data_IF_442897701033
#
_entry.id   IF_442897701033
#
_cell.length_a   1.000
_cell.length_b   1.000
_cell.length_c   1.000
_cell.angle_alpha   90.00
_cell.angle_beta   90.00
_cell.angle_gamma   90.00
#
_symmetry.space_group_name_H-M   'P 1'
#
loop_
_entity.id
_entity.type
_entity.pdbx_description
1 polymer ?
#
# COMPACT_ATOMS: atom_id res chain seq x y z
N UNK A 1 10.02 8.86 -4.37
CA UNK A 1 9.59 7.87 -4.83
C UNK A 1 8.29 7.58 -5.24
N UNK A 2 7.67 7.79 -6.31
CA UNK A 2 6.23 7.91 -6.69
C UNK A 2 5.36 6.83 -6.70
N UNK A 3 4.48 6.17 -5.68
CA UNK A 3 3.66 4.61 -5.43
C UNK A 3 2.97 4.65 -6.81
N UNK A 4 2.98 5.22 -7.59
CA UNK A 4 2.18 4.83 -9.01
C UNK A 4 3.31 4.44 -10.30
N UNK A 5 4.32 4.60 -10.10
CA UNK A 5 5.56 4.25 -10.94
C UNK A 5 5.50 2.47 -10.83
N UNK A 6 4.47 1.74 -9.66
CA UNK A 6 4.54 0.48 -9.99
C UNK A 6 3.40 0.00 -10.38
N UNK A 7 2.47 1.22 -10.67
CA UNK A 7 1.37 1.11 -11.44
C UNK A 7 1.60 1.36 -13.19
N UNK A 8 2.44 2.15 -13.11
CA UNK A 8 2.98 2.18 -14.41
C UNK A 8 4.04 1.11 -14.97
N UNK A 9 4.52 0.10 -14.11
CA UNK A 9 4.89 -0.93 -14.81
C UNK A 9 4.24 -1.43 -16.28
N UNK A 10 5.35 -1.26 -17.42
CA UNK A 10 4.76 -1.79 -18.85
C UNK A 10 4.54 -3.32 -18.81
N UNK A 11 3.16 -3.21 -18.70
CA UNK A 11 2.40 -4.87 -19.19
C UNK A 11 2.16 -4.75 -20.56
N UNK A 12 3.51 -5.13 -21.20
CA UNK A 12 3.52 -5.62 -22.90
C UNK A 12 2.96 -6.49 -22.65
N UNK A 13 1.60 -6.75 -22.58
CA UNK A 13 0.45 -8.05 -23.19
C UNK A 13 1.42 -8.93 -24.33
N UNK A 14 2.07 -9.71 -24.18
CA UNK A 14 2.27 -10.42 -25.60
C UNK A 14 1.21 -10.65 -26.45
N UNK A 15 1.74 -9.53 -27.57
CA UNK A 15 0.35 -9.83 -28.70
C UNK A 15 -0.17 -8.37 -28.98
N UNK A 16 1.02 -7.31 -28.59
CA UNK A 16 0.82 -5.79 -29.00
C UNK A 16 -0.41 -5.20 -29.11
N UNK A 17 -1.37 -5.37 -28.50
CA UNK A 17 -3.03 -4.92 -27.99
C UNK A 17 -2.17 -3.78 -26.53
N UNK A 18 -2.40 -2.54 -26.70
CA UNK A 18 -2.80 -1.35 -26.12
C UNK A 18 -4.03 -1.88 -24.95
N UNK A 19 -3.91 -2.63 -23.95
CA UNK A 19 -5.24 -2.93 -23.07
C UNK A 19 -5.62 -1.05 -22.63
N UNK A 20 -6.64 -0.88 -23.80
CA UNK A 20 -7.07 0.78 -22.91
C UNK A 20 -8.35 0.63 -21.75
N UNK A 21 -7.73 0.49 -20.86
CA UNK A 21 -7.99 0.88 -19.43
C UNK A 21 -8.59 2.18 -19.39
N UNK A 22 -9.79 1.71 -19.77
CA UNK A 22 -10.75 2.86 -19.52
C UNK A 22 -10.78 3.59 -18.01
N UNK A 23 -11.29 2.79 -17.15
CA UNK A 23 -11.13 3.41 -15.79
C UNK A 23 -10.37 2.17 -14.43
N UNK A 24 -10.33 2.29 -13.88
CA UNK A 24 -9.71 1.84 -12.09
C UNK A 24 -10.87 1.76 -11.42
N UNK A 25 -11.32 0.84 -11.19
CA UNK A 25 -12.35 0.81 -9.85
C UNK A 25 -11.42 0.52 -8.84
N UNK A 26 -11.49 1.69 -8.04
CA UNK A 26 -10.66 1.87 -6.93
C UNK A 26 -11.24 2.02 -5.74
N UNK A 27 -10.83 1.32 -4.15
CA UNK A 27 -11.55 1.26 -3.09
C UNK A 27 -10.31 1.61 -2.60
N UNK A 28 -10.16 2.52 -0.95
CA UNK A 28 -9.25 3.74 -0.33
C UNK A 28 -9.65 2.83 0.86
N UNK A 29 -8.72 2.84 1.62
CA UNK A 29 -8.83 1.81 3.04
C UNK A 29 -8.23 2.97 4.24
N UNK A 30 -8.68 3.79 4.82
CA UNK A 30 -8.17 5.10 5.32
C UNK A 30 -7.98 4.97 6.09
N UNK A 31 -7.84 6.10 7.40
CA UNK A 31 -8.19 6.41 8.17
C UNK A 31 -8.44 8.16 8.55
N UNK A 32 -8.52 8.36 9.83
CA UNK A 32 -9.34 9.77 10.02
C UNK A 32 -7.11 10.57 11.00
N UNK A 33 -6.47 9.78 11.10
CA UNK A 33 -5.46 10.37 11.45
C UNK A 33 -3.93 11.02 10.44
N UNK A 34 -3.31 12.08 11.13
CA UNK A 34 -2.63 12.39 10.01
C UNK A 34 -1.91 12.12 9.01
N UNK A 35 -1.29 10.84 9.38
CA UNK A 35 -0.47 10.39 8.25
C UNK A 35 -0.96 9.60 7.39
N UNK A 36 -2.31 9.18 7.71
CA UNK A 36 -3.39 8.45 6.50
C UNK A 36 -3.99 9.46 5.89
N UNK A 37 -4.04 10.60 6.22
CA UNK A 37 -4.21 11.79 5.20
C UNK A 37 -3.52 12.38 4.41
N UNK A 38 -1.93 12.29 4.50
CA UNK A 38 -0.48 12.24 3.92
C UNK A 38 -0.53 11.09 3.47
N UNK A 39 -0.41 10.07 3.50
CA UNK A 39 -0.43 8.26 2.22
C UNK A 39 -1.71 8.68 1.44
N UNK A 40 -3.04 8.68 2.04
CA UNK A 40 -4.08 9.13 0.75
C UNK A 40 -4.30 10.57 0.26
N UNK A 41 -3.54 11.23 0.42
CA UNK A 41 -3.34 12.87 0.01
C UNK A 41 -2.14 12.12 -1.33
N UNK A 42 -0.97 11.76 -1.05
CA UNK A 42 0.10 12.03 -2.02
C UNK A 42 -0.39 10.35 -3.26
N UNK A 43 -0.96 9.82 -2.49
CA UNK A 43 -1.87 8.76 -3.05
C UNK A 43 -2.50 9.53 -4.69
N UNK A 44 -3.79 10.24 -4.20
CA UNK A 44 -4.89 10.76 -5.24
C UNK A 44 -3.55 12.02 -6.23
N UNK A 45 -3.30 12.64 -5.25
CA UNK A 45 -1.93 14.02 -6.27
C UNK A 45 -1.61 12.94 -7.12
N UNK A 46 -0.62 11.86 -6.93
CA UNK A 46 -0.19 11.21 -8.11
C UNK A 46 -0.99 10.58 -8.82
N UNK A 47 -1.68 10.15 -8.41
CA UNK A 47 -3.07 9.46 -9.16
C UNK A 47 -4.05 10.11 -10.05
N UNK A 48 -3.66 11.88 -9.77
CA UNK A 48 -4.33 12.42 -10.89
C UNK A 48 -4.46 12.43 -12.42
N UNK A 49 -3.33 11.68 -13.37
CA UNK A 49 -3.30 11.42 -14.14
C UNK A 49 -3.57 10.38 -14.39
N UNK A 50 -4.04 9.14 -13.75
CA UNK A 50 -4.24 7.98 -13.86
C UNK A 50 -6.14 7.96 -13.99
N UNK A 51 -6.75 7.10 -15.48
CA UNK A 51 -8.57 7.03 -15.31
C UNK A 51 -8.80 6.06 -13.66
N UNK A 52 -8.72 6.81 -12.51
CA UNK A 52 -9.08 6.46 -11.29
C UNK A 52 -10.21 6.57 -10.97
N UNK A 53 -11.06 5.66 -10.75
CA UNK A 53 -12.56 5.45 -10.31
C UNK A 53 -12.71 4.89 -9.04
N UNK A 54 -12.71 5.96 -8.36
CA UNK A 54 -13.02 5.89 -6.52
C UNK A 54 -13.92 5.39 -6.21
N UNK A 55 -14.04 4.68 -5.58
CA UNK A 55 -16.00 3.82 -5.25
C UNK A 55 -15.98 4.33 -4.16
N UNK A 56 -15.19 4.04 -2.99
CA UNK A 56 -15.32 3.81 -1.27
C UNK A 56 -14.09 4.20 -1.28
N UNK A 57 -14.16 5.16 0.34
CA UNK A 57 -13.16 5.47 1.54
C UNK A 57 -13.86 4.28 3.22
N UNK A 58 -12.92 3.65 3.07
CA UNK A 58 -13.41 2.73 4.22
C UNK A 58 -12.48 3.27 5.27
N UNK A 59 -12.59 3.57 6.63
CA UNK A 59 -12.50 3.76 7.62
C UNK A 59 -11.86 2.28 8.75
N UNK A 60 -11.09 2.18 8.81
CA UNK A 60 -10.38 0.67 9.53
C UNK A 60 -9.63 0.95 10.02
N UNK A 61 -9.43 1.73 10.87
CA UNK A 61 -8.68 2.43 12.29
C UNK A 61 -7.30 1.50 12.28
N UNK A 62 -6.21 1.11 11.29
CA UNK A 62 -5.16 0.44 11.35
C UNK A 62 -5.42 -1.14 11.63
N UNK A 63 -6.59 -1.97 11.65
CA UNK A 63 -6.80 -2.93 12.25
C UNK A 63 -7.60 -3.89 11.12
N UNK A 64 -6.56 -5.05 10.75
CA UNK A 64 -6.64 -6.07 10.13
C UNK A 64 -8.60 -6.48 10.38
N UNK A 65 -9.03 -6.72 11.12
CA UNK A 65 -10.35 -7.05 11.25
C UNK A 65 -11.11 -6.37 10.94
N UNK A 66 -11.23 -4.68 11.39
CA UNK A 66 -12.05 -4.26 11.19
C UNK A 66 -11.94 -3.61 9.49
N UNK A 67 -10.82 -4.18 8.75
CA UNK A 67 -10.51 -3.78 7.64
C UNK A 67 -11.36 -4.90 7.22
N UNK A 68 -11.74 -6.09 7.40
CA UNK A 68 -12.20 -7.51 6.87
C UNK A 68 -13.47 -7.13 7.09
N UNK A 69 -14.07 -6.47 8.23
CA UNK A 69 -15.90 -6.53 8.57
C UNK A 69 -16.01 -5.55 7.55
N UNK A 70 -15.78 -4.42 7.75
CA UNK A 70 -16.31 -3.05 6.93
C UNK A 70 -16.48 -3.74 5.44
N UNK A 71 -14.86 -4.30 5.29
CA UNK A 71 -14.92 -4.55 3.48
C UNK A 71 -16.69 -5.49 3.51
N UNK A 72 -16.25 -6.81 4.14
CA UNK A 72 -17.68 -7.41 3.97
C UNK A 72 -18.68 -6.82 4.08
N UNK A 73 -18.87 -5.65 4.57
CA UNK A 73 -20.47 -5.17 5.12
C UNK A 73 -20.60 -4.37 3.12
N UNK A 74 -19.60 -4.36 2.00
CA UNK A 74 -19.87 -3.31 1.25
C UNK A 74 -20.61 -4.48 0.12
N UNK A 75 -21.60 -3.83 -1.01
CA UNK A 75 -22.16 -4.85 -1.71
C UNK A 75 -21.64 -5.50 -2.81
N UNK A 76 -22.60 -6.95 -2.86
CA UNK A 76 -21.27 -8.25 -3.65
C UNK A 76 -21.04 -7.55 -4.97
N UNK A 77 -21.40 -6.61 -5.72
CA UNK A 77 -21.07 -6.20 -7.08
C UNK A 77 -20.08 -4.69 -6.59
N UNK A 78 -19.88 -4.20 -5.48
CA UNK A 78 -18.92 -3.00 -5.38
C UNK A 78 -17.59 -4.28 -5.46
N UNK A 79 -17.51 -5.24 -4.76
CA UNK A 79 -17.05 -6.02 -4.16
C UNK A 79 -16.43 -7.26 -5.47
N UNK A 80 -17.27 -7.28 -6.39
CA UNK A 80 -16.85 -8.14 -7.37
C UNK A 80 -15.88 -7.28 -8.20
N UNK A 81 -16.62 -6.25 -8.53
CA UNK A 81 -15.91 -5.25 -9.69
C UNK A 81 -14.84 -4.06 -9.53
N UNK A 82 -14.22 -4.29 -8.37
CA UNK A 82 -13.33 -3.79 -7.27
C UNK A 82 -12.09 -4.26 -8.72
N UNK A 83 -10.86 -3.59 -8.96
CA UNK A 83 -9.60 -3.54 -9.41
C UNK A 83 -8.15 -3.24 -8.86
N UNK A 84 -8.93 -2.46 -8.08
CA UNK A 84 -7.73 -2.45 -6.82
C UNK A 84 -7.93 -1.68 -5.36
N UNK A 85 -7.83 -1.81 -4.67
CA UNK A 85 -7.62 -1.60 -3.21
C UNK A 85 -6.13 -1.28 -2.58
N UNK A 86 -6.34 -0.15 -1.93
CA UNK A 86 -5.04 0.67 -1.43
C UNK A 86 -5.27 0.92 0.49
N UNK A 87 -4.69 0.29 0.42
CA UNK A 87 -4.65 0.53 2.12
C UNK A 87 -3.21 1.52 2.59
N UNK A 88 -3.37 2.04 3.88
CA UNK A 88 -2.69 2.71 4.60
C UNK A 88 -1.57 2.46 5.43
N UNK A 89 -1.90 0.64 5.55
CA UNK A 89 -1.04 -0.29 5.96
C UNK A 89 -0.95 -1.64 5.71
N UNK A 90 -0.05 -2.79 5.83
CA UNK A 90 -0.55 -3.97 5.47
C UNK A 90 -1.28 -4.71 6.65
N UNK A 91 -1.48 -4.86 7.65
CA UNK A 91 -2.75 -5.19 8.25
C UNK A 91 -4.22 -5.11 7.65
N UNK A 92 -4.54 -3.99 7.48
CA UNK A 92 -5.35 -3.56 6.53
C UNK A 92 -5.94 -4.03 5.62
N UNK A 93 -4.41 -4.38 4.99
CA UNK A 93 -4.58 -4.86 3.30
C UNK A 93 -4.77 -6.29 3.34
N UNK A 94 -4.33 -7.05 4.60
CA UNK A 94 -4.06 -8.69 5.05
C UNK A 94 -5.91 -8.98 5.13
N UNK A 95 -6.41 -7.60 6.29
CA UNK A 95 -7.72 -8.26 6.23
C UNK A 95 -8.81 -8.00 5.12
N UNK A 96 -8.51 -7.29 3.83
CA UNK A 96 -9.06 -7.32 2.42
C UNK A 96 -8.57 -8.89 2.19
N UNK A 97 -7.53 -9.26 1.91
CA UNK A 97 -7.21 -10.44 1.44
C UNK A 97 -7.82 -11.47 2.06
N UNK A 98 -7.87 -11.97 3.54
CA UNK A 98 -8.69 -12.71 4.00
C UNK A 98 -10.03 -12.77 3.67
N UNK A 99 -10.59 -11.87 3.68
CA UNK A 99 -11.69 -11.44 2.96
C UNK A 99 -11.96 -12.24 1.60
N UNK A 100 -11.25 -11.84 0.72
CA UNK A 100 -11.33 -12.46 -0.73
C UNK A 100 -10.83 -14.29 -0.81
N UNK A 101 -9.91 -14.80 0.11
CA UNK A 101 -9.85 -15.64 0.36
C UNK A 101 -10.82 -16.69 0.87
N UNK A 102 -11.08 -16.14 1.92
CA UNK A 102 -12.56 -16.98 2.69
C UNK A 102 -13.80 -16.86 1.56
N UNK A 103 -14.10 -15.82 0.94
CA UNK A 103 -15.33 -16.04 -0.19
C UNK A 103 -14.87 -16.85 -1.04
N UNK A 104 -13.63 -17.55 -1.18
CA UNK A 104 -12.95 -17.46 -2.80
C UNK A 104 -13.29 -16.85 -3.79
N UNK A 105 -12.76 -15.40 -3.87
CA UNK A 105 -13.26 -14.66 -4.94
C UNK A 105 -11.70 -13.98 -5.80
N UNK A 106 -11.98 -13.55 -6.82
CA UNK A 106 -10.60 -13.41 -7.33
C UNK A 106 -10.13 -12.40 -6.79
N UNK A 107 -8.59 -11.94 -6.21
CA UNK A 107 -8.21 -11.15 -5.71
C UNK A 107 -7.84 -9.94 -6.37
N UNK A 108 -8.14 -8.43 -5.98
CA UNK A 108 -8.02 -7.44 -7.30
C UNK A 108 -6.44 -6.99 -6.81
N UNK A 109 -6.07 -6.12 -7.26
CA UNK A 109 -4.37 -5.30 -6.90
C UNK A 109 -4.64 -5.00 -5.39
N UNK A 110 -3.83 -5.75 -4.45
CA UNK A 110 -4.35 -5.24 -3.16
C UNK A 110 -2.75 -4.41 -2.81
N UNK A 111 -2.78 -3.11 -2.18
CA UNK A 111 -1.48 -3.00 -1.74
C UNK A 111 -1.69 -2.24 -0.05
N UNK A 112 -0.47 -2.10 0.51
CA UNK A 112 -0.15 -2.22 1.77
C UNK A 112 1.38 -0.92 2.04
N UNK A 113 1.17 -0.71 3.31
CA UNK A 113 2.55 0.30 3.48
C UNK A 113 2.86 -0.53 4.95
N UNK A 114 3.64 -0.50 5.12
CA UNK A 114 5.20 -1.25 6.46
C UNK A 114 6.28 -1.69 5.73
N UNK A 115 5.63 -3.04 4.71
CA UNK A 115 6.91 -4.28 4.79
C UNK A 115 6.28 -5.04 5.44
N UNK A 116 5.72 -5.35 6.35
CA UNK A 116 5.35 -6.48 7.28
C UNK A 116 6.05 -7.97 6.81
N UNK A 117 6.32 -8.67 7.56
CA UNK A 117 6.72 -9.81 7.32
C UNK A 117 5.68 -10.88 6.95
N UNK A 118 4.47 -10.74 7.88
CA UNK A 118 3.54 -11.72 6.71
C UNK A 118 3.24 -11.29 5.38
N UNK A 119 3.33 -9.45 5.25
CA UNK A 119 2.56 -8.93 3.89
C UNK A 119 4.09 -9.39 2.59
N UNK A 120 5.37 -9.31 3.37
CA UNK A 120 6.49 -9.57 2.58
C UNK A 120 6.49 -10.86 2.15
N UNK A 121 6.02 -11.58 2.89
CA UNK A 121 6.04 -13.44 2.21
C UNK A 121 4.68 -13.75 1.83
N UNK A 122 3.52 -13.28 1.65
CA UNK A 122 2.76 -13.06 0.65
C UNK A 122 2.78 -12.27 -0.45
N UNK A 123 3.72 -11.64 -0.57
CA UNK A 123 4.33 -10.85 -2.31
C UNK A 123 5.42 -11.97 -2.65
N UNK A 124 6.27 -12.37 -2.06
CA UNK A 124 6.87 -13.53 -2.41
C UNK A 124 6.51 -15.13 -3.14
N UNK A 125 5.68 -15.52 -2.52
CA UNK A 125 5.02 -16.64 -2.57
C UNK A 125 4.20 -15.97 -3.73
N UNK A 126 3.52 -14.86 -3.88
CA UNK A 126 3.11 -14.56 -5.35
C UNK A 126 1.32 -13.95 -4.69
N UNK A 127 0.80 -14.34 -3.95
CA UNK A 127 -0.08 -14.44 -3.22
C UNK A 127 -0.75 -12.51 -3.19
N UNK A 128 0.21 -12.12 -2.57
CA UNK A 128 -0.57 -10.22 -2.64
C UNK A 128 0.76 -9.73 -3.76
N UNK A 129 -0.13 -8.42 -4.26
CA UNK A 129 0.74 -7.76 -5.50
C UNK A 129 1.99 -6.74 -4.49
N UNK A 130 1.58 -6.23 -3.41
CA UNK A 130 2.83 -5.32 -3.29
C UNK A 130 2.57 -4.57 -1.74
N UNK A 131 3.56 -4.24 -1.54
CA UNK A 131 3.66 -3.17 -0.28
C UNK A 131 4.71 -1.95 -0.64
N UNK A 132 4.60 -0.96 0.41
CA UNK A 132 5.56 0.11 0.40
C UNK A 132 6.59 0.31 2.03
N UNK A 133 7.87 -0.24 1.51
CA UNK A 133 8.68 -0.44 2.80
C UNK A 133 9.03 0.93 3.24
N UNK A 134 8.61 1.01 4.04
CA UNK A 134 8.69 3.05 4.98
C UNK A 134 10.31 3.03 5.74
N UNK A 135 11.23 2.03 5.45
CA UNK A 135 12.25 2.00 6.20
C UNK A 135 12.32 2.14 7.53
N UNK A 136 11.42 2.07 8.43
CA UNK A 136 11.40 1.58 9.95
C UNK A 136 12.68 1.32 10.78
N UNK A 137 13.05 0.28 9.88
CA UNK A 137 14.36 0.02 10.68
C UNK A 137 15.76 1.09 10.87
N UNK A 138 15.84 1.91 9.09
CA UNK A 138 16.88 3.15 9.31
C UNK A 138 15.74 3.91 10.20
N UNK A 139 14.73 4.20 10.17
CA UNK A 139 14.31 5.60 11.29
C UNK A 139 14.47 5.01 12.49
N UNK A 140 14.34 3.96 13.38
CA UNK A 140 14.67 3.53 14.60
C UNK A 140 16.00 4.03 14.52
N UNK A 141 17.29 3.48 13.52
CA UNK A 141 18.56 3.39 13.88
C UNK A 141 18.62 4.95 13.98
N UNK A 142 17.83 5.51 13.17
CA UNK A 142 18.46 7.06 13.05
C UNK A 142 18.12 8.09 14.98
N UNK A 143 17.23 7.18 14.99
CA UNK A 143 16.72 7.72 16.34
C UNK A 143 17.91 7.41 17.56
N UNK A 144 18.45 5.91 17.22
CA UNK A 144 19.35 5.72 18.72
C UNK A 144 20.42 6.58 18.26
N UNK A 145 21.03 7.05 16.82
CA UNK A 145 22.13 7.86 16.71
C UNK A 145 21.82 9.48 17.17
N UNK A 146 20.56 9.37 16.99
CA UNK A 146 20.52 10.36 17.34
C UNK A 146 20.66 10.96 19.21
N UNK A 147 19.77 9.75 19.54
CA UNK A 147 19.84 9.72 21.13
C UNK A 147 21.56 9.51 21.57
N UNK A 148 22.24 8.85 21.36
CA UNK A 148 23.55 8.76 21.27
C UNK A 148 23.99 10.25 20.99
N UNK A 149 23.91 11.27 20.42
CA UNK A 149 24.57 12.60 20.21
C UNK A 149 24.17 13.09 21.28
N UNK A 150 23.21 13.48 21.54
CA UNK A 150 22.25 14.41 22.43
C UNK A 150 22.93 13.80 23.79
N UNK A 151 23.42 13.04 24.03
CA UNK A 151 23.96 12.38 25.38
C UNK A 151 25.13 12.60 25.38
N UNK A 152 25.98 12.68 24.50
CA UNK A 152 27.25 12.98 24.40
C UNK A 152 27.81 14.55 24.25
N UNK A 153 26.09 15.10 23.94
CA UNK A 153 26.26 16.92 23.73
C UNK A 153 26.91 17.22 22.28
N UNK A 154 27.04 16.05 21.66
CA UNK A 154 27.61 16.28 20.15
C UNK A 154 26.26 17.29 19.51
N UNK A 155 26.18 18.32 19.25
CA UNK A 155 24.88 19.18 18.53
C UNK A 155 25.66 19.54 17.34
N UNK A 156 26.60 18.93 16.58
CA UNK A 156 27.11 19.24 15.20
C UNK A 156 27.05 17.85 14.27
N UNK A 157 26.41 16.92 15.14
CA UNK A 157 26.48 15.23 14.54
C UNK A 157 25.23 14.98 13.52
N UNK A 158 24.02 15.70 14.15
CA UNK A 158 23.10 15.49 13.41
C UNK A 158 22.17 16.59 12.70
N UNK A 159 21.21 15.89 12.35
CA UNK A 159 20.18 16.87 11.20
C UNK A 159 18.82 17.07 12.07
N UNK A 160 18.40 18.27 12.36
CA UNK A 160 17.34 18.52 12.53
C UNK A 160 16.19 18.03 12.04
N UNK A 161 16.30 17.45 10.97
CA UNK A 161 15.08 16.63 10.09
C UNK A 161 15.80 15.50 9.00
N UNK A 162 15.35 14.35 9.30
CA UNK A 162 15.64 13.31 8.64
C UNK A 162 14.23 12.45 7.70
N UNK A 163 14.93 12.07 6.32
CA UNK A 163 13.68 11.98 5.77
C UNK A 163 14.67 10.32 5.31
N UNK A 164 13.80 9.10 5.60
CA UNK A 164 13.43 8.42 4.99
C UNK A 164 13.57 7.51 3.24
N UNK A 165 13.63 7.11 2.54
CA UNK A 165 13.06 6.98 1.11
C UNK A 165 12.63 5.77 1.43
N UNK A 166 11.39 5.86 0.97
CA UNK A 166 9.92 4.30 1.07
C UNK A 166 10.93 3.28 -0.16
N UNK A 167 10.75 2.14 -0.09
CA UNK A 167 10.98 1.25 -1.35
C UNK A 167 9.67 0.41 -1.49
N UNK A 168 9.05 0.78 -2.80
CA UNK A 168 8.19 -0.21 -3.22
C UNK A 168 8.86 -1.93 -3.94
N UNK A 169 7.95 -2.56 -2.65
CA UNK A 169 8.08 -4.10 -3.02
C UNK A 169 6.66 -4.86 -3.66
N UNK A 170 6.83 -5.56 -4.79
CA UNK A 170 6.17 -6.18 -5.33
C UNK A 170 6.55 -7.31 -6.12
N UNK A 171 5.47 -7.94 -6.32
CA UNK A 171 5.42 -9.66 -7.00
C UNK A 171 6.51 -9.88 -8.36
N UNK A 172 7.34 -10.30 -7.72
CA UNK A 172 7.94 -10.16 -9.30
C UNK A 172 7.50 -10.69 -10.56
N UNK A 173 7.51 -10.15 -11.92
CA UNK A 173 7.18 -10.25 -13.01
C UNK A 173 7.94 -11.80 -13.56
N UNK A 174 7.07 -13.02 -13.46
CA UNK A 174 7.32 -14.23 -14.29
C UNK A 174 8.06 -15.24 -13.33
N UNK A 175 7.24 -15.41 -12.37
CA UNK A 175 6.85 -16.96 -11.41
C UNK A 175 5.38 -17.35 -11.70
N UNK A 176 5.28 -17.77 -12.88
CA UNK A 176 4.10 -18.69 -13.47
C UNK A 176 4.42 -20.32 -12.74
#
# INVERSE_FOLDING_TARGET
MNMMRCFQGDRKMKHGKKCKIDKYTLILIVLSHFDAIRRTSGFLETGAELPLNQKENILAEWKRELAYEKFAALDDEAVQNVEAVICNNDDMALGVYDYYKEKNLKLPVIIGINNSEEMHQKIMSGEMYGTIDNKMEDQVMEICRLMQAILKKDTGSYQKVWYSTPKAIVKAEGTE
#
